data_IF_561788342692
#
_entry.id   IF_561788342692
#
_cell.length_a   1.000
_cell.length_b   1.000
_cell.length_c   1.000
_cell.angle_alpha   90.00
_cell.angle_beta   90.00
_cell.angle_gamma   90.00
#
_symmetry.space_group_name_H-M   'P 1'
#
loop_
_entity.id
_entity.type
_entity.pdbx_description
1 polymer ?
#
# COMPACT_ATOMS: atom_id res chain seq x y z
N UNK A 1 -26.22 -7.03 -44.42
CA UNK A 1 -26.70 -8.69 -44.93
C UNK A 1 -27.84 -8.70 -43.61
N UNK A 2 -29.45 -8.71 -44.31
CA UNK A 2 -29.98 -9.34 -42.85
C UNK A 2 -29.99 -10.72 -42.53
N UNK A 3 -30.38 -10.16 -41.00
CA UNK A 3 -30.25 -11.73 -40.06
C UNK A 3 -31.99 -11.97 -40.33
N UNK A 4 -32.29 -12.56 -40.97
CA UNK A 4 -33.93 -13.48 -41.36
C UNK A 4 -34.20 -14.43 -39.88
N UNK A 5 -35.15 -13.82 -39.36
CA UNK A 5 -36.27 -15.13 -38.40
C UNK A 5 -36.21 -16.19 -38.97
N UNK A 6 -35.26 -17.25 -38.86
CA UNK A 6 -35.76 -18.79 -39.30
C UNK A 6 -35.46 -19.11 -38.25
N UNK A 7 -36.46 -20.06 -37.39
CA UNK A 7 -36.29 -21.72 -36.65
C UNK A 7 -36.87 -21.12 -35.26
N UNK A 8 -38.16 -20.45 -34.95
CA UNK A 8 -39.32 -20.47 -34.03
C UNK A 8 -40.03 -21.84 -33.76
N UNK A 9 -40.26 -23.18 -34.38
CA UNK A 9 -41.44 -24.13 -34.22
C UNK A 9 -40.63 -25.17 -34.22
N UNK A 10 -39.69 -25.49 -33.53
CA UNK A 10 -39.12 -26.88 -32.59
C UNK A 10 -38.52 -27.17 -31.77
N UNK A 11 -39.61 -26.80 -30.49
CA UNK A 11 -38.90 -26.51 -29.01
C UNK A 11 -40.65 -27.03 -28.45
N UNK A 12 -41.27 -27.96 -29.10
CA UNK A 12 -41.87 -28.83 -28.17
C UNK A 12 -41.63 -30.04 -27.52
N UNK A 13 -40.63 -30.79 -27.31
CA UNK A 13 -40.08 -32.29 -27.14
C UNK A 13 -38.98 -32.67 -26.17
N UNK A 14 -39.05 -31.42 -25.51
CA UNK A 14 -37.81 -31.46 -24.35
C UNK A 14 -39.19 -31.28 -22.70
N UNK A 15 -38.80 -32.61 -21.78
CA UNK A 15 -39.43 -33.00 -20.69
C UNK A 15 -38.56 -31.73 -20.16
N UNK A 16 -39.48 -31.73 -18.81
CA UNK A 16 -38.66 -30.56 -17.88
C UNK A 16 -37.60 -30.41 -17.75
N UNK A 17 -36.93 -31.93 -18.20
CA UNK A 17 -35.09 -31.63 -18.39
C UNK A 17 -34.50 -30.82 -19.12
N UNK A 18 -35.27 -30.63 -20.36
CA UNK A 18 -34.96 -29.20 -21.33
C UNK A 18 -34.84 -28.17 -21.00
N UNK A 19 -36.18 -27.43 -20.32
CA UNK A 19 -36.01 -26.37 -19.24
C UNK A 19 -35.47 -26.20 -18.16
N UNK A 20 -34.85 -27.15 -17.79
CA UNK A 20 -33.62 -27.15 -16.61
C UNK A 20 -32.26 -26.87 -17.60
N UNK A 21 -31.98 -27.84 -18.47
CA UNK A 21 -30.09 -27.82 -19.34
C UNK A 21 -30.45 -26.33 -19.81
N UNK A 22 -31.51 -25.32 -20.40
CA UNK A 22 -31.79 -24.32 -21.11
C UNK A 22 -31.90 -23.20 -20.04
N UNK A 23 -31.90 -23.41 -18.75
CA UNK A 23 -32.03 -22.68 -17.12
C UNK A 23 -31.02 -22.54 -16.79
N UNK A 24 -30.08 -24.20 -16.92
CA UNK A 24 -28.23 -23.91 -16.37
C UNK A 24 -27.69 -23.25 -17.40
N UNK A 25 -27.95 -23.17 -18.77
CA UNK A 25 -27.28 -22.67 -20.01
C UNK A 25 -27.06 -20.53 -19.60
N UNK A 26 -28.84 -20.63 -19.20
CA UNK A 26 -29.06 -19.10 -19.39
C UNK A 26 -28.40 -18.32 -18.03
N UNK A 27 -28.33 -19.63 -16.93
CA UNK A 27 -27.66 -19.12 -15.63
C UNK A 27 -26.11 -19.07 -15.90
N UNK A 28 -25.75 -20.17 -16.65
CA UNK A 28 -23.79 -20.01 -17.03
C UNK A 28 -23.78 -18.65 -18.28
N UNK A 29 -25.00 -18.47 -19.22
CA UNK A 29 -24.59 -17.15 -19.56
C UNK A 29 -24.84 -15.75 -19.01
N UNK A 30 -25.88 -15.73 -17.70
CA UNK A 30 -25.95 -14.46 -17.28
C UNK A 30 -25.15 -14.39 -15.96
N UNK A 31 -23.66 -15.28 -15.83
CA UNK A 31 -22.82 -15.60 -15.14
C UNK A 31 -21.44 -15.24 -15.58
N UNK A 32 -21.48 -14.75 -16.91
CA UNK A 32 -20.83 -14.16 -17.97
C UNK A 32 -20.41 -13.16 -18.61
N UNK A 33 -21.07 -11.98 -17.68
CA UNK A 33 -21.11 -10.36 -18.37
C UNK A 33 -19.97 -9.47 -16.95
N UNK A 34 -18.74 -10.13 -16.61
CA UNK A 34 -17.58 -9.01 -16.44
C UNK A 34 -16.53 -9.93 -16.76
N UNK A 35 -15.80 -8.98 -17.49
CA UNK A 35 -14.34 -9.95 -17.91
C UNK A 35 -13.52 -9.94 -16.13
N UNK A 36 -13.92 -11.01 -15.69
CA UNK A 36 -13.30 -10.86 -14.34
C UNK A 36 -11.84 -11.35 -13.79
N UNK A 37 -10.64 -9.85 -14.52
CA UNK A 37 -9.69 -9.77 -14.23
C UNK A 37 -9.64 -9.07 -12.76
N UNK A 38 -8.68 -9.83 -12.19
CA UNK A 38 -8.23 -8.89 -10.70
C UNK A 38 -7.81 -7.46 -10.94
N UNK A 39 -8.30 -6.15 -10.69
CA UNK A 39 -7.96 -5.11 -11.16
C UNK A 39 -6.62 -4.57 -10.70
N UNK A 40 -6.19 -5.16 -9.29
CA UNK A 40 -4.60 -4.80 -9.45
C UNK A 40 -4.16 -5.70 -10.34
N UNK A 41 -3.99 -6.60 -11.02
CA UNK A 41 -3.49 -7.69 -12.30
C UNK A 41 -2.80 -6.68 -13.47
N UNK A 42 -3.93 -6.22 -14.24
CA UNK A 42 -3.33 -5.52 -14.65
C UNK A 42 -2.21 -3.40 -14.30
N UNK A 43 -2.44 -3.36 -13.34
CA UNK A 43 -1.80 -2.26 -12.69
C UNK A 43 -0.32 -2.44 -12.58
N UNK A 44 -0.28 -4.11 -11.92
CA UNK A 44 1.11 -5.07 -12.06
C UNK A 44 1.96 -5.26 -13.11
N UNK A 45 0.87 -5.57 -14.14
CA UNK A 45 1.32 -5.77 -15.59
C UNK A 45 2.24 -5.11 -15.90
N UNK A 46 1.60 -3.50 -15.95
CA UNK A 46 2.01 -2.76 -16.44
C UNK A 46 3.35 -1.51 -15.34
N UNK A 47 3.57 -2.09 -14.26
CA UNK A 47 4.64 -1.15 -13.87
C UNK A 47 5.68 -2.60 -13.57
N UNK A 48 5.49 -3.99 -13.62
CA UNK A 48 6.45 -4.73 -13.01
C UNK A 48 7.60 -4.80 -14.27
N UNK A 49 9.00 -4.99 -13.35
CA UNK A 49 10.15 -5.12 -14.33
C UNK A 49 10.62 -6.84 -13.72
N UNK A 50 10.90 -7.96 -14.30
CA UNK A 50 10.76 -8.92 -14.44
C UNK A 50 10.07 -9.55 -13.03
N UNK A 51 8.72 -9.41 -13.52
CA UNK A 51 7.22 -9.53 -12.13
C UNK A 51 7.88 -9.34 -11.23
N UNK A 52 8.49 -8.65 -10.60
CA UNK A 52 9.07 -7.85 -9.23
C UNK A 52 8.47 -6.10 -9.77
N UNK A 53 8.04 -5.94 -8.27
CA UNK A 53 7.35 -4.11 -8.25
C UNK A 53 7.73 -4.05 -6.67
N UNK A 54 8.32 -2.87 -6.91
CA UNK A 54 8.49 -2.44 -5.45
C UNK A 54 7.26 -1.36 -5.10
N UNK A 55 6.80 -1.70 -3.92
CA UNK A 55 5.52 -1.42 -3.08
C UNK A 55 5.90 -0.20 -1.81
N UNK A 56 5.06 0.68 -2.08
CA UNK A 56 4.78 1.55 0.04
C UNK A 56 3.54 2.21 -0.09
N UNK A 57 3.30 2.33 0.67
CA UNK A 57 1.97 3.28 1.54
C UNK A 57 1.91 4.74 2.01
N UNK A 58 1.02 5.39 1.53
CA UNK A 58 0.66 6.39 1.77
C UNK A 58 -0.60 7.06 2.25
N UNK A 59 -0.60 7.99 3.03
CA UNK A 59 -1.90 8.81 3.27
C UNK A 59 -2.20 9.85 3.48
N UNK A 60 -2.67 10.87 3.75
CA UNK A 60 -2.75 12.54 3.31
C UNK A 60 -1.79 12.78 4.46
N UNK A 61 -1.65 12.79 6.04
CA UNK A 61 -0.95 12.92 6.50
C UNK A 61 0.99 13.05 6.52
N UNK A 62 0.78 11.82 5.21
CA UNK A 62 2.62 11.73 5.29
C UNK A 62 3.11 11.87 3.52
N UNK A 63 2.08 13.02 2.73
CA UNK A 63 2.11 13.59 1.77
C UNK A 63 3.65 13.68 1.12
N UNK A 64 4.21 14.86 2.27
CA UNK A 64 6.11 14.97 2.12
C UNK A 64 6.78 13.98 1.94
N UNK A 65 6.65 12.83 3.08
CA UNK A 65 7.05 11.70 3.01
C UNK A 65 7.25 10.99 1.05
N UNK A 66 6.05 10.99 1.13
CA UNK A 66 5.48 10.59 -0.35
C UNK A 66 6.40 10.60 -1.98
N UNK A 67 6.19 11.88 -1.78
CA UNK A 67 7.05 12.76 -2.98
C UNK A 67 8.43 13.28 -2.53
N UNK A 68 9.38 13.17 -1.37
CA UNK A 68 11.05 12.56 -0.94
C UNK A 68 10.96 11.70 -1.80
N UNK A 69 9.99 10.22 -1.24
CA UNK A 69 11.03 9.02 -1.40
C UNK A 69 10.63 8.92 -3.08
N UNK A 70 9.38 9.51 -3.90
CA UNK A 70 8.98 9.09 -5.16
C UNK A 70 10.53 9.86 -5.98
N UNK A 71 10.82 11.19 -5.49
CA UNK A 71 12.05 11.90 -5.92
C UNK A 71 13.38 11.06 -6.02
N UNK A 72 13.92 10.63 -5.05
CA UNK A 72 14.62 9.34 -4.38
C UNK A 72 14.75 8.42 -5.30
N UNK A 73 13.67 8.10 -5.52
CA UNK A 73 13.55 6.36 -6.36
C UNK A 73 13.82 6.87 -7.89
N UNK A 74 13.11 7.88 -8.51
CA UNK A 74 13.18 8.10 -9.53
C UNK A 74 14.38 9.16 -10.24
N UNK A 75 14.90 9.44 -9.21
CA UNK A 75 16.12 9.82 -9.04
C UNK A 75 17.25 9.07 -9.47
N UNK A 76 16.67 7.64 -9.42
CA UNK A 76 17.66 6.49 -9.49
C UNK A 76 17.58 5.65 -10.45
N UNK A 77 16.54 6.34 -11.60
CA UNK A 77 15.68 5.83 -12.68
C UNK A 77 14.96 4.53 -12.53
N UNK A 78 14.69 4.66 -11.01
CA UNK A 78 13.70 3.34 -10.88
C UNK A 78 12.02 3.88 -11.50
N UNK A 79 11.68 3.03 -11.69
CA UNK A 79 10.26 3.31 -12.32
C UNK A 79 8.92 1.93 -12.03
N UNK A 80 9.63 1.27 -11.57
CA UNK A 80 8.89 -0.40 -11.07
C UNK A 80 8.07 -0.18 -9.90
N UNK A 81 7.82 1.06 -9.47
CA UNK A 81 7.05 0.80 -7.84
C UNK A 81 5.19 1.48 -7.91
N UNK A 82 5.30 1.21 -6.66
CA UNK A 82 3.36 1.38 -6.64
C UNK A 82 3.01 2.23 -5.64
N UNK A 83 2.83 2.97 -5.17
CA UNK A 83 1.66 3.46 -3.96
C UNK A 83 0.73 3.25 -3.69
N UNK A 84 0.56 2.75 -2.66
CA UNK A 84 -0.95 2.41 -1.77
C UNK A 84 -1.25 3.24 -0.98
N UNK A 85 -2.47 3.88 -1.70
CA UNK A 85 -2.91 4.67 -0.98
C UNK A 85 -4.17 4.65 -0.38
N UNK A 86 -4.07 5.32 0.89
CA UNK A 86 -5.49 4.67 1.75
C UNK A 86 -6.48 6.06 1.54
N UNK A 87 -6.80 7.31 1.59
CA UNK A 87 -7.55 8.77 1.16
C UNK A 87 -7.30 8.76 0.07
N UNK A 88 -8.84 9.13 -0.70
CA UNK A 88 -9.17 9.83 -1.94
C UNK A 88 -8.52 11.01 -2.10
N UNK A 89 -8.28 11.79 -1.08
CA UNK A 89 -6.79 13.38 -1.03
C UNK A 89 -5.89 13.13 -1.15
N UNK A 90 -5.20 12.22 -1.03
CA UNK A 90 -3.85 11.47 -1.09
C UNK A 90 -3.66 10.88 -2.52
N UNK A 91 -4.87 10.48 -2.95
CA UNK A 91 -4.84 9.36 -3.79
C UNK A 91 -4.88 10.84 -5.40
N UNK A 92 -5.59 11.70 -5.60
CA UNK A 92 -5.99 12.33 -6.05
C UNK A 92 -4.42 13.27 -6.37
N UNK A 93 -4.02 13.73 -5.10
CA UNK A 93 -2.81 14.13 -5.18
C UNK A 93 -1.70 13.97 -6.37
N UNK A 94 -1.30 12.72 -5.62
CA UNK A 94 -0.12 11.63 -6.40
C UNK A 94 -0.04 11.08 -7.24
N UNK A 95 -1.78 10.97 -7.68
CA UNK A 95 -1.96 10.40 -9.34
C UNK A 95 -1.80 11.85 -10.01
N UNK A 96 -2.09 13.35 -10.14
CA UNK A 96 -2.20 14.21 -10.38
C UNK A 96 -0.24 14.67 -10.62
N UNK A 97 0.41 14.19 -9.93
CA UNK A 97 1.68 14.82 -9.64
C UNK A 97 2.64 13.61 -10.03
N UNK A 98 2.44 11.84 -10.27
CA UNK A 98 3.12 10.78 -10.53
C UNK A 98 2.34 10.07 -10.92
N UNK A 99 1.89 10.42 -12.45
CA UNK A 99 0.49 9.39 -12.72
C UNK A 99 1.32 8.04 -13.18
N UNK A 100 0.14 7.35 -12.85
CA UNK A 100 0.55 5.69 -12.97
C UNK A 100 1.13 5.33 -11.65
N UNK A 101 1.90 5.83 -11.01
CA UNK A 101 2.07 5.04 -10.07
C UNK A 101 1.85 4.65 -8.20
N UNK A 102 0.04 5.34 -8.48
CA UNK A 102 -0.66 5.12 -7.74
C UNK A 102 -1.72 4.13 -7.72
N UNK A 103 -1.96 2.89 -6.56
CA UNK A 103 -3.23 2.51 -6.40
C UNK A 103 -4.43 2.86 -5.54
N UNK A 104 -5.52 3.18 -5.87
CA UNK A 104 -6.63 3.74 -5.69
C UNK A 104 -6.84 2.80 -4.12
N UNK A 105 -7.66 3.51 -3.13
CA UNK A 105 -8.02 3.11 -2.17
C UNK A 105 -9.17 1.75 -2.22
N UNK A 106 -10.13 2.21 -3.30
CA UNK A 106 -10.61 1.01 -3.34
C UNK A 106 -10.32 -0.87 -4.20
N UNK A 107 -9.49 -0.34 -4.82
CA UNK A 107 -8.56 -1.50 -4.73
C UNK A 107 -8.06 -2.52 -3.77
N UNK A 108 -7.51 -1.77 -2.46
CA UNK A 108 -7.26 -2.27 -1.38
C UNK A 108 -8.18 -2.46 -0.36
N UNK A 109 -9.28 -1.87 0.12
CA UNK A 109 -9.77 -1.94 1.27
C UNK A 109 -11.61 -2.07 0.09
N UNK A 110 -12.41 -2.72 0.77
CA UNK A 110 -13.65 -2.60 0.26
C UNK A 110 -14.58 -1.49 1.32
N UNK A 111 -13.87 -0.60 1.51
CA UNK A 111 -14.77 -0.13 2.71
C UNK A 111 -15.77 1.24 1.73
N UNK A 112 -16.58 1.84 2.30
CA UNK A 112 -17.80 2.30 1.61
C UNK A 112 -16.96 3.73 1.11
N UNK A 113 -16.22 4.66 1.93
CA UNK A 113 -15.49 5.44 2.21
C UNK A 113 -14.10 5.80 2.23
N UNK A 114 -12.93 6.47 1.47
CA UNK A 114 -12.18 6.58 1.62
C UNK A 114 -11.48 8.26 2.09
N UNK A 115 -12.48 8.68 2.92
CA UNK A 115 -11.80 10.06 3.48
C UNK A 115 -10.79 10.07 4.02
N UNK A 116 -9.89 11.20 4.33
CA UNK A 116 -9.03 11.88 4.53
C UNK A 116 -8.65 10.94 5.49
N UNK A 117 -7.50 10.03 6.22
CA UNK A 117 -6.72 9.76 7.62
C UNK A 117 -6.33 10.46 8.00
N UNK A 118 -6.54 10.53 9.51
CA UNK A 118 -6.36 11.44 10.67
C UNK A 118 -4.65 10.86 10.23
N UNK A 119 -3.79 11.69 11.32
CA UNK A 119 -2.55 11.23 11.68
C UNK A 119 -2.80 9.93 13.07
N UNK A 120 -2.57 8.92 12.52
CA UNK A 120 -2.71 7.41 13.80
C UNK A 120 -1.54 7.77 14.70
N UNK A 121 -2.59 7.45 15.94
CA UNK A 121 -0.76 7.67 17.00
C UNK A 121 -0.03 6.56 17.01
N UNK A 122 1.04 6.25 17.10
CA UNK A 122 1.64 4.86 17.24
C UNK A 122 1.27 4.33 18.36
N UNK A 123 1.35 3.08 17.87
CA UNK A 123 0.75 1.95 18.70
C UNK A 123 -0.87 1.97 19.00
N UNK A 124 -1.24 2.58 18.50
CA UNK A 124 -3.15 2.18 18.73
C UNK A 124 -3.48 1.71 18.07
N UNK A 125 -4.95 0.97 18.62
CA UNK A 125 -5.29 -0.22 17.66
C UNK A 125 -5.34 -0.24 16.29
N UNK A 126 -6.24 1.22 15.74
CA UNK A 126 -5.78 1.95 14.71
C UNK A 126 -4.79 1.60 14.07
N UNK A 127 -3.67 2.49 14.50
CA UNK A 127 -2.19 1.97 13.45
C UNK A 127 -2.12 0.68 13.63
N UNK A 128 -2.56 -0.40 14.07
CA UNK A 128 -2.05 -1.88 14.59
C UNK A 128 -2.91 -2.11 13.17
N UNK A 129 -3.88 -2.07 13.36
CA UNK A 129 -4.94 -2.50 11.94
C UNK A 129 -4.53 -2.11 10.78
N UNK A 130 -4.33 -1.06 10.35
CA UNK A 130 -3.52 -0.28 9.30
C UNK A 130 -2.53 -1.38 9.13
N UNK A 131 -1.32 -1.35 10.01
CA UNK A 131 -0.51 -1.90 9.83
C UNK A 131 -0.14 -3.68 9.63
N UNK A 132 -1.45 -3.86 9.39
CA UNK A 132 -1.96 -5.51 9.33
C UNK A 132 -2.82 -5.88 8.15
N UNK A 133 -3.46 -4.14 8.26
CA UNK A 133 -4.41 -5.05 6.68
C UNK A 133 -3.05 -4.83 5.53
N UNK A 134 -2.08 -4.19 5.41
CA UNK A 134 -1.11 -4.04 4.20
C UNK A 134 -0.67 -5.26 4.23
N UNK A 135 -0.81 -6.21 4.90
CA UNK A 135 -0.23 -7.63 4.25
C UNK A 135 -1.50 -8.11 3.48
N UNK A 136 -2.84 -7.60 3.36
CA UNK A 136 -3.73 -8.03 2.26
C UNK A 136 -3.24 -7.83 1.16
N UNK A 137 -3.32 -6.78 0.88
CA UNK A 137 -2.56 -6.44 -0.58
C UNK A 137 -1.04 -7.32 -0.86
N UNK A 138 -0.16 -7.33 -0.17
CA UNK A 138 1.11 -7.72 -0.31
C UNK A 138 0.77 -9.58 -0.57
N UNK A 139 -0.27 -10.11 -0.37
CA UNK A 139 -0.52 -11.29 -0.59
C UNK A 139 -1.28 -11.21 -1.80
N UNK A 140 -2.04 -10.85 -1.90
CA UNK A 140 -2.53 -10.65 -3.76
C UNK A 140 -1.56 -10.44 -4.14
N UNK A 141 -0.65 -9.67 -4.30
CA UNK A 141 0.36 -8.85 -5.31
C UNK A 141 1.02 -10.76 -5.38
N UNK A 142 1.70 -11.71 -4.45
CA UNK A 142 2.22 -13.23 -4.71
C UNK A 142 1.17 -13.86 -5.12
N UNK A 143 -0.42 -13.71 -5.06
CA UNK A 143 -1.25 -14.54 -5.27
C UNK A 143 -1.44 -14.42 -7.02
N UNK A 144 -1.26 -13.25 -7.21
CA UNK A 144 -0.91 -12.58 -8.59
C UNK A 144 -0.14 -13.84 -9.61
N UNK A 145 1.06 -13.28 -8.73
CA UNK A 145 2.47 -14.72 -9.16
C UNK A 145 3.35 -13.03 -9.96
N UNK A 146 3.53 -12.55 -9.01
CA UNK A 146 4.58 -10.94 -9.19
C UNK A 146 5.10 -11.49 -7.56
N UNK A 147 6.77 -11.07 -7.67
CA UNK A 147 7.69 -10.43 -6.56
C UNK A 147 7.17 -9.32 -6.37
N UNK A 148 7.34 -9.02 -4.81
CA UNK A 148 7.66 -7.65 -4.25
C UNK A 148 8.49 -7.20 -3.30
N UNK A 149 9.13 -6.03 -3.93
CA UNK A 149 9.46 -5.27 -2.62
C UNK A 149 9.17 -4.47 -1.75
N UNK A 150 8.72 -4.54 -0.58
CA UNK A 150 7.97 -3.94 0.52
C UNK A 150 8.69 -2.95 1.05
N UNK A 151 8.76 -1.49 1.19
CA UNK A 151 9.60 -0.28 1.34
C UNK A 151 8.54 0.88 2.69
N UNK A 152 9.02 0.93 3.86
CA UNK A 152 8.06 1.78 4.45
C UNK A 152 8.29 3.23 3.72
N UNK A 153 7.76 4.44 3.98
CA UNK A 153 7.23 5.80 3.46
C UNK A 153 8.13 6.33 3.85
N UNK A 154 9.22 6.46 4.97
CA UNK A 154 9.93 6.96 5.65
C UNK A 154 11.25 6.29 5.62
N UNK A 155 11.54 5.44 4.45
CA UNK A 155 12.75 5.70 3.67
C UNK A 155 13.19 6.45 3.00
N UNK A 156 14.36 6.39 2.71
CA UNK A 156 15.30 7.29 1.68
C UNK A 156 16.02 6.18 0.91
N UNK A 157 16.06 6.37 -0.37
CA UNK A 157 17.01 5.64 -1.14
C UNK A 157 18.12 6.16 -1.68
N UNK A 158 19.52 6.04 -0.97
CA UNK A 158 20.79 6.39 -2.14
C UNK A 158 21.21 5.66 -2.95
N UNK A 159 20.74 4.59 -3.12
CA UNK A 159 21.04 3.49 -4.27
C UNK A 159 20.24 2.75 -4.70
N UNK A 160 20.13 1.77 -5.76
CA UNK A 160 18.75 0.88 -6.31
C UNK A 160 18.82 -0.13 -5.25
N UNK A 161 18.48 -0.69 -4.46
CA UNK A 161 17.89 -1.66 -3.72
C UNK A 161 17.80 -2.79 -4.03
N UNK A 162 16.85 -2.67 -5.53
CA UNK A 162 16.01 -3.44 -6.29
C UNK A 162 17.46 -4.37 -6.91
N UNK A 163 18.25 -3.98 -7.18
CA UNK A 163 19.81 -4.19 -7.81
C UNK A 163 20.95 -4.89 -6.75
N UNK A 164 20.50 -4.53 -5.38
CA UNK A 164 20.89 -5.07 -4.71
C UNK A 164 21.13 -6.48 -3.93
N UNK A 165 19.21 -6.25 -3.79
CA UNK A 165 18.51 -7.80 -2.81
C UNK A 165 18.53 -8.70 -3.68
N UNK A 166 19.37 -9.90 -2.95
CA UNK A 166 20.19 -11.03 -3.79
C UNK A 166 18.50 -11.85 -4.18
N UNK A 167 18.55 -12.40 -5.87
CA UNK A 167 17.47 -13.18 -6.22
C UNK A 167 17.33 -14.78 -5.79
N UNK A 168 16.44 -15.36 -5.62
CA UNK A 168 15.86 -16.96 -5.71
C UNK A 168 15.74 -17.25 -4.17
N UNK A 169 15.45 -16.45 -3.53
CA UNK A 169 14.72 -16.64 -2.07
C UNK A 169 13.59 -16.50 -2.13
N UNK A 170 12.75 -17.01 -1.16
CA UNK A 170 11.45 -17.13 -1.00
C UNK A 170 10.98 -15.56 0.21
N UNK A 171 11.68 -14.96 0.82
CA UNK A 171 12.19 -14.13 1.77
C UNK A 171 13.47 -13.56 2.36
N UNK A 172 13.54 -12.17 1.52
CA UNK A 172 14.56 -11.11 2.02
C UNK A 172 14.25 -10.31 3.22
N UNK A 173 14.85 -9.99 4.02
CA UNK A 173 14.59 -9.20 5.17
C UNK A 173 15.61 -8.04 5.52
N UNK A 174 15.18 -7.59 6.94
CA UNK A 174 16.03 -6.37 7.57
C UNK A 174 16.52 -6.37 8.92
N UNK A 175 17.43 -6.60 9.31
CA UNK A 175 17.18 -6.33 10.65
C UNK A 175 16.55 -5.23 11.42
N UNK A 176 15.44 -4.89 12.28
CA UNK A 176 15.29 -3.94 13.09
C UNK A 176 16.25 -3.69 14.40
N UNK A 177 17.35 -4.20 14.92
CA UNK A 177 18.32 -4.03 15.55
C UNK A 177 19.39 -4.72 15.30
N UNK A 178 20.75 -4.03 15.09
CA UNK A 178 21.74 -4.68 15.01
C UNK A 178 22.53 -3.74 16.02
N UNK A 179 23.29 -4.84 17.10
CA UNK A 179 24.10 -4.32 18.53
C UNK A 179 25.32 -5.07 17.53
N UNK A 180 26.72 -3.99 17.85
CA UNK A 180 28.13 -5.02 17.60
C UNK A 180 28.21 -6.28 18.32
N UNK A 181 27.58 -7.56 17.95
CA UNK A 181 28.13 -8.68 18.63
C UNK A 181 26.95 -9.41 18.11
N UNK A 182 27.47 -10.95 17.50
CA UNK A 182 26.00 -11.77 17.58
C UNK A 182 25.76 -12.29 18.82
N UNK A 183 24.11 -11.91 18.81
CA UNK A 183 23.21 -12.16 19.99
C UNK A 183 21.85 -12.68 19.46
N UNK A 184 21.88 -14.17 19.44
CA UNK A 184 20.93 -14.51 18.82
C UNK A 184 19.47 -13.91 18.92
N UNK A 185 19.17 -13.36 19.86
CA UNK A 185 18.48 -12.42 20.22
C UNK A 185 17.86 -11.31 19.19
N UNK A 186 18.94 -11.17 18.53
CA UNK A 186 19.00 -9.16 17.95
C UNK A 186 19.10 -10.12 16.35
N UNK A 187 19.55 -11.40 16.03
CA UNK A 187 19.35 -12.18 14.87
C UNK A 187 17.45 -12.48 14.64
N UNK A 188 16.89 -12.71 15.41
CA UNK A 188 15.47 -12.57 15.68
C UNK A 188 14.53 -11.67 15.39
N UNK A 189 15.14 -10.11 15.44
CA UNK A 189 15.00 -9.28 15.19
C UNK A 189 14.65 -8.66 13.77
N UNK A 190 13.37 -8.94 12.92
CA UNK A 190 13.12 -8.48 11.66
C UNK A 190 12.12 -7.66 11.56
N UNK A 191 12.43 -6.75 10.79
CA UNK A 191 12.24 -5.49 10.19
C UNK A 191 10.91 -5.92 9.37
N UNK A 192 9.77 -5.20 9.59
CA UNK A 192 8.72 -5.41 8.97
C UNK A 192 8.46 -4.14 7.57
N UNK A 193 9.69 -3.06 7.40
CA UNK A 193 9.72 -1.94 7.16
C UNK A 193 10.00 -1.80 5.88
N UNK A 194 11.22 -3.57 5.35
CA UNK A 194 11.70 -3.41 4.22
C UNK A 194 12.25 -4.91 3.99
N UNK A 195 11.27 -5.63 3.49
CA UNK A 195 11.34 -6.68 2.54
C UNK A 195 11.13 -7.47 1.52
N UNK A 196 11.83 -7.99 0.63
CA UNK A 196 10.88 -8.93 -0.36
C UNK A 196 10.67 -10.28 -0.72
N UNK A 197 9.90 -10.42 -1.22
CA UNK A 197 9.08 -11.81 -1.58
C UNK A 197 8.87 -12.21 -2.61
N UNK A 198 9.16 -13.71 -2.97
CA UNK A 198 9.08 -14.26 -4.28
C UNK A 198 7.49 -15.34 -4.20
N UNK A 199 6.95 -15.26 -5.33
CA UNK A 199 5.64 -16.14 -5.33
C UNK A 199 5.72 -17.83 -4.98
N UNK A 200 6.66 -18.33 -4.39
CA UNK A 200 6.51 -19.59 -4.36
C UNK A 200 5.44 -20.25 -3.74
N UNK A 201 5.02 -21.01 -3.39
CA UNK A 201 4.71 -22.11 -2.46
C UNK A 201 4.60 -22.01 -1.33
N UNK A 202 6.13 -21.71 -0.76
CA UNK A 202 6.44 -21.53 0.95
C UNK A 202 5.98 -20.13 1.60
N UNK A 203 6.49 -18.84 0.72
CA UNK A 203 6.78 -17.97 0.76
C UNK A 203 5.36 -17.04 0.94
N UNK A 204 4.05 -17.92 0.39
CA UNK A 204 2.68 -17.37 -0.10
C UNK A 204 1.97 -17.65 0.98
N UNK A 205 2.08 -18.72 1.32
CA UNK A 205 1.37 -19.63 2.63
C UNK A 205 2.27 -18.95 4.06
N UNK A 206 3.19 -18.76 4.28
CA UNK A 206 4.11 -18.02 5.14
C UNK A 206 3.46 -16.43 4.82
N UNK A 207 2.99 -15.85 4.17
CA UNK A 207 2.42 -14.00 4.11
C UNK A 207 1.07 -14.54 4.50
N UNK A 208 0.44 -15.64 4.26
CA UNK A 208 -1.22 -15.79 4.34
C UNK A 208 -1.17 -15.73 6.11
N UNK A 209 0.02 -16.53 6.57
CA UNK A 209 0.02 -17.17 8.38
C UNK A 209 0.18 -16.01 8.74
N UNK A 210 1.15 -14.88 8.38
CA UNK A 210 1.55 -13.78 8.97
C UNK A 210 0.42 -12.74 8.73
N UNK A 211 -0.66 -12.74 7.66
CA UNK A 211 -1.67 -12.04 7.60
C UNK A 211 -2.71 -12.61 8.06
N UNK A 212 -3.13 -13.36 8.48
CA UNK A 212 -4.17 -14.17 9.32
C UNK A 212 -4.02 -13.86 10.88
N UNK A 213 -2.64 -14.14 11.15
CA UNK A 213 -2.08 -13.88 12.77
C UNK A 213 -2.44 -12.26 13.29
N UNK A 214 -1.73 -11.27 12.08
CA UNK A 214 -1.61 -10.32 12.46
C UNK A 214 -3.13 -9.36 12.35
N UNK A 215 -4.18 -9.90 11.99
CA UNK A 215 -5.65 -9.31 11.85
C UNK A 215 -6.55 -9.80 12.86
N UNK A 216 -5.41 -10.95 13.62
CA UNK A 216 -6.17 -11.06 15.20
C UNK A 216 -5.82 -10.90 15.90
N UNK A 217 -4.82 -10.02 15.95
CA UNK A 217 -3.96 -9.61 16.91
C UNK A 217 -4.30 -8.20 17.32
N UNK A 218 -3.42 -7.87 18.44
CA UNK A 218 -4.30 -6.21 18.70
C UNK A 218 -2.78 -5.64 18.70
N UNK A 219 -1.59 -6.11 17.87
CA UNK A 219 0.04 -5.68 17.57
C UNK A 219 -0.09 -5.76 16.33
N UNK A 220 1.00 -4.90 15.51
CA UNK A 220 1.18 -4.62 14.59
C UNK A 220 1.99 -5.46 14.08
N UNK A 221 1.79 -5.26 12.63
CA UNK A 221 2.63 -6.88 11.59
C UNK A 221 4.28 -6.71 11.56
N UNK A 222 4.74 -6.05 12.52
CA UNK A 222 6.19 -6.53 12.48
C UNK A 222 6.46 -7.20 14.01
N UNK A 223 5.37 -7.05 15.22
CA UNK A 223 5.85 -7.30 16.05
C UNK A 223 4.98 -9.03 16.15
N UNK A 224 4.20 -8.88 15.16
CA UNK A 224 3.85 -10.66 14.92
C UNK A 224 4.74 -11.60 13.77
N UNK A 225 5.37 -10.47 12.90
CA UNK A 225 6.77 -11.67 12.30
C UNK A 225 7.47 -11.87 12.91
N UNK A 226 7.78 -10.67 14.05
CA UNK A 226 9.20 -11.31 14.58
C UNK A 226 8.80 -12.72 15.82
N UNK A 227 7.47 -12.51 16.44
CA UNK A 227 6.83 -13.61 17.24
C UNK A 227 7.42 -15.14 16.00
N UNK A 228 6.78 -14.72 15.11
CA UNK A 228 6.80 -15.98 13.74
C UNK A 228 7.68 -16.43 13.51
N UNK A 229 8.75 -15.62 13.27
CA UNK A 229 10.08 -15.80 13.40
C UNK A 229 11.36 -15.98 14.81
N UNK A 230 11.20 -15.69 15.58
CA UNK A 230 11.49 -16.12 16.73
C UNK A 230 10.87 -17.58 17.19
N UNK A 231 10.11 -18.04 16.82
CA UNK A 231 9.45 -19.47 16.84
C UNK A 231 10.19 -20.00 16.00
N UNK A 232 10.73 -19.74 15.32
CA UNK A 232 11.77 -20.70 14.14
C UNK A 232 11.09 -21.48 12.78
N UNK A 233 9.26 -21.49 12.96
CA UNK A 233 9.12 -22.23 11.97
C UNK A 233 9.12 -21.73 10.58
N UNK A 234 9.17 -19.97 10.70
CA UNK A 234 9.49 -19.54 9.15
C UNK A 234 10.75 -19.96 9.01
N UNK A 235 11.70 -19.83 9.63
CA UNK A 235 13.03 -20.09 9.36
C UNK A 235 13.20 -21.48 8.96
N UNK A 236 12.67 -22.14 8.89
CA UNK A 236 12.22 -23.43 8.63
C UNK A 236 11.70 -23.75 7.23
N UNK A 237 10.75 -23.14 7.02
CA UNK A 237 9.97 -23.34 5.95
C UNK A 237 10.59 -23.12 4.47
N UNK A 238 10.91 -21.61 5.17
CA UNK A 238 11.71 -20.06 4.05
C UNK A 238 13.19 -20.92 3.53
N UNK A 239 13.45 -20.21 2.46
CA UNK A 239 14.72 -20.01 1.73
C UNK A 239 14.67 -18.42 2.35
N UNK A 240 15.50 -18.23 3.29
CA UNK A 240 15.73 -16.92 3.28
C UNK A 240 16.71 -16.18 3.39
N UNK A 241 17.08 -14.96 3.77
CA UNK A 241 18.32 -13.84 3.42
C UNK A 241 17.88 -12.81 4.14
N UNK A 242 18.93 -12.57 5.22
CA UNK A 242 19.20 -11.42 6.04
C UNK A 242 20.09 -10.26 5.53
N UNK A 243 19.66 -9.22 5.06
CA UNK A 243 20.25 -7.59 4.08
C UNK A 243 21.30 -7.30 5.33
N UNK A 244 22.42 -6.93 4.86
CA UNK A 244 23.61 -6.52 5.84
C UNK A 244 23.24 -4.68 5.88
N UNK A 245 23.23 -5.20 7.64
CA UNK A 245 22.87 -3.63 8.08
C UNK A 245 23.60 -2.59 7.65
N UNK A 246 24.77 -2.43 7.23
CA UNK A 246 25.67 -1.57 6.47
C UNK A 246 24.97 -1.08 5.41
N UNK A 247 24.28 -1.50 4.98
CA UNK A 247 23.43 -1.25 3.46
C UNK A 247 21.57 -0.78 3.73
N UNK A 248 21.57 -1.27 4.82
CA UNK A 248 20.29 -1.10 4.82
C UNK A 248 19.54 -1.25 6.53
N UNK A 249 20.55 -0.27 7.21
CA UNK A 249 20.80 0.35 8.40
C UNK A 249 19.48 0.88 9.34
N UNK A 250 18.39 0.52 10.24
CA UNK A 250 17.78 0.97 10.97
C UNK A 250 17.78 2.53 11.85
N UNK A 251 16.63 3.30 11.48
CA UNK A 251 16.75 4.50 11.81
C UNK A 251 17.78 4.75 13.70
N UNK A 252 17.91 3.69 14.64
CA UNK A 252 18.05 3.73 15.82
C UNK A 252 19.86 3.37 15.79
N UNK A 253 20.38 2.73 14.41
CA UNK A 253 21.70 2.24 14.29
C UNK A 253 22.42 3.77 13.23
N UNK A 254 21.60 4.73 12.64
CA UNK A 254 21.78 5.66 12.18
C UNK A 254 22.82 6.69 13.00
N UNK A 255 22.22 6.49 14.45
CA UNK A 255 23.10 7.17 15.56
C UNK A 255 23.99 6.97 15.88
N UNK A 256 25.08 5.94 15.57
CA UNK A 256 26.06 5.01 16.35
C UNK A 256 27.05 5.17 15.76
N UNK A 257 26.44 5.07 14.19
CA UNK A 257 27.60 4.97 12.93
C UNK A 257 27.86 5.91 12.15
N UNK A 258 29.25 6.25 11.85
CA UNK A 258 29.25 7.01 10.93
C UNK A 258 29.30 6.95 9.34
N UNK A 259 28.09 7.73 8.93
CA UNK A 259 27.55 7.59 7.82
C UNK A 259 27.66 8.74 6.66
N UNK A 260 28.24 8.70 5.74
CA UNK A 260 28.60 9.42 4.07
C UNK A 260 27.72 9.54 3.34
N UNK A 261 27.17 10.88 3.65
CA UNK A 261 25.70 11.22 2.89
C UNK A 261 26.47 11.76 1.64
N UNK A 262 27.49 12.40 1.47
CA UNK A 262 27.65 12.80 0.51
C UNK A 262 28.06 11.78 -0.20
N UNK A 263 27.89 12.00 -2.17
CA UNK A 263 28.68 10.51 -2.93
C UNK A 263 30.12 10.78 -3.00
N UNK A 264 30.76 11.07 -1.69
CA UNK A 264 32.08 11.57 -1.43
C UNK A 264 32.86 10.23 -2.09
N UNK A 265 34.22 10.02 -1.98
CA UNK A 265 35.16 9.00 -2.55
C UNK A 265 35.38 8.07 -0.87
N UNK A 266 35.48 7.17 -0.15
CA UNK A 266 35.36 6.45 0.83
C UNK A 266 36.69 6.90 1.11
N UNK A 267 37.89 7.19 0.69
CA UNK A 267 38.76 7.95 0.99
C UNK A 267 38.74 9.27 1.95
N UNK A 268 37.72 10.35 1.08
CA UNK A 268 37.58 11.04 1.71
C UNK A 268 36.63 11.36 3.28
N UNK A 269 36.20 10.14 3.54
CA UNK A 269 35.32 9.62 5.19
C UNK A 269 35.86 8.03 5.47
N UNK A 270 37.09 7.54 5.47
CA UNK A 270 37.66 6.93 6.65
C UNK A 270 36.29 6.26 7.54
N UNK A 271 35.87 4.81 7.59
CA UNK A 271 34.83 4.47 8.11
C UNK A 271 33.78 4.60 8.33
N UNK A 272 32.79 5.59 7.36
CA UNK A 272 31.76 5.72 7.11
C UNK A 272 30.95 4.75 6.70
N UNK A 273 29.91 4.22 6.65
CA UNK A 273 28.91 3.65 5.98
C UNK A 273 28.46 4.63 4.71
N UNK A 274 27.93 3.39 3.66
CA UNK A 274 27.52 4.29 2.42
C UNK A 274 26.23 3.34 2.25
N UNK A 275 25.11 3.77 2.60
CA UNK A 275 23.87 3.21 2.90
C UNK A 275 23.19 2.97 1.68
N UNK A 276 22.51 1.79 1.36
CA UNK A 276 21.74 1.75 -0.34
C UNK A 276 20.25 2.91 0.17
N UNK A 277 20.02 2.48 1.60
CA UNK A 277 18.37 2.83 1.57
C UNK A 277 18.82 3.04 3.52
N UNK A 278 18.73 4.30 3.79
CA UNK A 278 18.02 5.09 5.39
C UNK A 278 16.79 5.05 5.80
N UNK A 279 16.59 4.29 6.77
CA UNK A 279 14.77 4.81 7.55
C UNK A 279 14.88 5.23 8.76
N UNK A 280 13.92 6.16 8.62
CA UNK A 280 13.67 7.22 9.95
C UNK A 280 12.54 6.01 10.95
N UNK A 281 13.18 4.93 11.01
CA UNK A 281 12.08 4.44 12.32
C UNK A 281 12.95 4.69 13.60
N UNK A 282 12.57 4.46 14.72
CA UNK A 282 12.99 5.21 15.95
C UNK A 282 12.93 6.36 16.11
N UNK A 283 11.90 6.91 15.00
CA UNK A 283 11.23 8.39 15.61
C UNK A 283 9.79 8.66 15.09
N UNK A 284 9.37 8.94 16.65
CA UNK A 284 7.97 9.21 16.70
C UNK A 284 7.37 10.39 16.46
N UNK A 285 6.16 10.15 15.40
CA UNK A 285 5.66 11.29 15.03
C UNK A 285 6.18 11.87 13.45
N UNK A 286 5.89 12.55 12.58
CA UNK A 286 5.95 13.04 11.29
C UNK A 286 7.18 13.92 11.38
N UNK A 287 7.11 14.65 12.45
CA UNK A 287 8.18 16.22 12.74
C UNK A 287 9.57 15.69 12.87
N UNK A 288 9.25 14.39 13.87
CA UNK A 288 10.76 13.96 14.24
C UNK A 288 11.33 13.55 13.09
N UNK A 289 10.34 12.37 12.29
CA UNK A 289 11.00 11.94 11.38
C UNK A 289 11.79 12.82 10.05
N UNK A 290 11.05 14.36 10.22
CA UNK A 290 11.80 14.97 8.50
C UNK A 290 12.85 15.79 9.30
N UNK A 291 12.67 15.94 10.57
CA UNK A 291 14.17 16.79 11.23
C UNK A 291 15.15 15.78 10.99
N UNK A 292 14.82 14.63 11.36
CA UNK A 292 16.16 13.22 11.23
C UNK A 292 16.77 12.74 9.52
N UNK A 293 15.75 13.75 8.77
CA UNK A 293 16.06 13.22 7.11
C UNK A 293 16.70 14.24 7.14
N UNK A 294 16.31 15.30 7.29
CA UNK A 294 16.58 16.58 7.38
C UNK A 294 18.49 16.91 7.51
N UNK A 295 18.68 16.25 9.06
CA UNK A 295 20.14 16.39 9.61
C UNK A 295 20.85 15.66 8.50
N UNK A 296 20.52 14.58 7.74
CA UNK A 296 20.86 13.84 7.14
C UNK A 296 21.25 13.80 5.26
N UNK A 297 20.57 14.91 5.21
CA UNK A 297 20.75 15.66 3.63
C UNK A 297 19.84 14.97 2.95
N UNK A 298 18.83 13.56 3.75
CA UNK A 298 17.89 13.54 2.75
C UNK A 298 16.84 13.40 2.62
N UNK A 299 16.57 14.81 2.38
CA UNK A 299 15.35 15.62 2.02
C UNK A 299 15.53 16.25 0.45
N UNK A 300 14.68 15.45 -0.82
CA UNK A 300 14.80 16.82 -2.14
C UNK A 300 13.31 16.91 -2.44
N UNK A 301 13.39 18.07 -2.32
CA UNK A 301 12.34 19.05 -2.55
C UNK A 301 12.25 20.73 -2.25
N UNK A 302 11.94 21.41 -2.97
CA UNK A 302 11.20 22.73 -3.59
C UNK A 302 10.20 22.87 -1.95
N UNK A 303 10.32 23.45 -0.67
CA UNK A 303 9.15 23.55 -0.15
C UNK A 303 7.84 24.03 -0.12
N UNK A 304 7.35 23.18 -1.67
CA UNK A 304 5.69 23.54 -1.77
C UNK A 304 4.96 22.24 -1.23
N UNK A 305 5.53 21.82 -0.48
CA UNK A 305 4.99 20.87 0.55
C UNK A 305 4.17 21.97 1.75
N UNK A 306 4.75 22.93 1.66
CA UNK A 306 4.19 24.00 2.94
C UNK A 306 2.65 24.61 1.72
N UNK A 307 2.91 24.35 0.50
CA UNK A 307 1.49 24.86 -0.40
C UNK A 307 0.54 23.32 -0.23
N UNK A 308 0.76 22.66 -0.11
CA UNK A 308 -0.34 21.55 -0.07
C UNK A 308 -0.83 21.47 1.47
N UNK A 309 0.29 21.56 2.80
CA UNK A 309 -0.37 22.27 4.32
C UNK A 309 -1.45 23.18 3.80
N UNK A 310 -1.00 24.51 3.48
CA UNK A 310 -1.91 25.52 3.71
C UNK A 310 -3.14 25.12 2.56
N UNK A 311 -3.17 24.79 1.44
CA UNK A 311 -3.99 24.12 0.85
C UNK A 311 -4.94 23.06 1.35
N UNK A 312 -5.51 23.42 2.53
CA UNK A 312 -6.54 22.95 3.06
C UNK A 312 -7.52 21.93 2.54
N UNK A 313 -6.83 20.21 2.03
CA UNK A 313 -7.55 19.32 1.94
C UNK A 313 -7.43 18.45 2.54
N UNK A 314 -6.16 18.14 3.84
CA UNK A 314 -6.25 16.87 4.38
C UNK A 314 -7.15 17.66 5.92
N UNK A 315 -7.24 18.43 6.25
CA UNK A 315 -8.03 19.14 7.15
C UNK A 315 -9.18 19.68 7.04
N UNK A 316 -9.64 20.33 5.41
CA UNK A 316 -10.96 21.09 5.72
C UNK A 316 -11.65 20.06 4.69
N UNK A 317 -11.75 18.82 4.09
CA UNK A 317 -12.30 17.74 3.76
C UNK A 317 -13.27 17.53 4.60
N UNK A 318 -13.11 17.18 5.63
CA UNK A 318 -13.27 16.89 7.02
C UNK A 318 -14.87 17.96 7.18
N UNK A 319 -15.16 18.89 7.01
CA UNK A 319 -15.91 19.79 7.50
C UNK A 319 -17.30 19.99 6.03
N UNK A 320 -16.68 19.52 4.82
CA UNK A 320 -17.65 19.85 3.73
C UNK A 320 -18.32 18.86 3.70
N UNK A 321 -18.29 17.35 3.91
CA UNK A 321 -19.05 16.52 4.03
C UNK A 321 -20.25 16.78 4.68
N UNK A 322 -20.19 17.62 6.24
CA UNK A 322 -21.15 17.50 6.84
C UNK A 322 -21.90 18.35 6.59
N UNK A 323 -21.70 19.76 6.14
CA UNK A 323 -22.07 20.51 5.75
C UNK A 323 -23.27 20.25 4.39
N UNK A 324 -22.57 19.65 3.65
CA UNK A 324 -23.32 19.36 1.49
C UNK A 324 -24.74 18.91 1.94
N UNK A 325 -24.54 17.63 3.15
CA UNK A 325 -25.61 16.57 3.44
C UNK A 325 -27.14 17.51 4.33
N UNK A 326 -26.57 18.43 5.26
CA UNK A 326 -27.22 19.49 5.44
C UNK A 326 -28.15 20.55 5.02
N UNK A 327 -27.58 20.79 3.96
CA UNK A 327 -27.84 21.91 2.53
C UNK A 327 -28.67 21.40 1.74
N UNK A 328 -28.67 20.21 1.23
CA UNK A 328 -29.30 19.50 0.70
C UNK A 328 -30.70 19.21 0.94
N UNK A 329 -30.49 18.73 2.46
CA UNK A 329 -32.00 18.61 3.16
C UNK A 329 -32.86 19.38 3.25
N UNK A 330 -32.41 20.65 3.40
CA UNK A 330 -32.76 22.13 3.70
C UNK A 330 -33.76 22.74 2.68
N UNK A 331 -32.93 22.59 1.23
CA UNK A 331 -33.38 22.93 0.35
C UNK A 331 -34.65 21.82 -0.40
N UNK A 332 -34.60 20.37 -0.37
CA UNK A 332 -35.50 19.76 -0.26
C UNK A 332 -36.57 19.72 0.36
N UNK A 333 -37.14 19.78 1.77
CA UNK A 333 -38.44 20.54 2.73
C UNK A 333 -38.70 21.91 2.16
N UNK A 334 -37.97 22.86 1.67
CA UNK A 334 -39.03 24.49 1.77
C UNK A 334 -39.65 24.02 -0.13
N UNK A 335 -39.55 23.44 -1.09
CA UNK A 335 -39.61 22.84 -2.30
C UNK A 335 -41.34 22.17 -1.97
N UNK A 336 -41.44 21.51 -0.98
CA UNK A 336 -42.99 20.78 -0.85
C UNK A 336 -44.27 21.43 -0.18
N UNK A 337 -43.43 22.41 0.18
CA UNK A 337 -44.64 23.28 1.40
C UNK A 337 -44.84 24.73 0.90
N UNK A 338 -45.35 24.19 -1.05
CA UNK A 338 -45.74 25.57 -1.68
C UNK A 338 -46.61 25.29 -2.93
N UNK A 339 -47.53 24.03 -2.97
CA UNK A 339 -48.59 23.62 -3.63
C UNK A 339 -50.14 23.11 -2.92
N UNK A 340 -50.86 23.68 -2.20
CA UNK A 340 -52.05 23.13 -2.53
C UNK A 340 -52.74 23.97 -1.02
N UNK A 341 -53.36 25.40 -1.96
CA UNK A 341 -54.52 25.73 -1.72
C UNK A 341 -55.50 25.56 -1.71
N UNK A 342 -56.61 25.07 -1.39
CA UNK A 342 -57.60 24.95 -2.57
C UNK A 342 -58.41 26.17 -2.54
N UNK A 343 -58.94 26.71 -3.84
CA UNK A 343 -59.69 27.92 -3.95
C UNK A 343 -61.24 27.72 -3.55
N UNK A 344 -62.11 28.59 -2.67
CA UNK A 344 -63.66 28.47 -2.44
C UNK A 344 -64.46 28.14 -3.39
N UNK A 345 -65.50 27.12 -3.76
CA UNK A 345 -66.48 27.27 -4.43
C UNK A 345 -67.98 28.05 -4.07
N UNK A 346 -68.82 28.15 -5.02
CA UNK A 346 -69.15 29.41 -4.82
C UNK A 346 -70.85 28.95 -4.13
N UNK A 347 -71.02 29.55 -3.22
CA UNK A 347 -73.00 30.33 -3.11
C UNK A 347 -73.13 31.47 -3.03
#
# INVERSE_FOLDING_TARGET
MQCGVYGMERMARWGPVGAVVLLLLLFRCNARSHNGRDPLRSILERVAVDKTVILTQASCPYLDFAENWILHVEGLKIKNYLILVDDDVAFKYLDKNFPGHTVHPSIISNAPRHGPKPLMRYDSLDFNNMMCQRLGIQKRVLDLGFSFLWTDMDTVWFQDASKIIPRGFDFVGTGDRFRFGHDDEEENKICGCMTFWSPTVPARQALREWHAKCINSNVDDQRTLQEMWASGDLKQRLFWYIMPWQLFPSGALLDQVKVDFSHSQAQDNPGAVLPAVIHANYRTGPEAKRKFLQERHAVVGKGNVAAARQNNSCSTFSQSVSRSHLFQLIRCLTLIVRVSTPGPAPW
#
